data_IF_494916700371
#
_entry.id   IF_494916700371
#
_cell.length_a   1.000
_cell.length_b   1.000
_cell.length_c   1.000
_cell.angle_alpha   90.00
_cell.angle_beta   90.00
_cell.angle_gamma   90.00
#
_symmetry.space_group_name_H-M   'P 1'
#
loop_
_entity.id
_entity.type
_entity.pdbx_description
1 polymer ?
#
# COMPACT_ATOMS: atom_id res chain seq x y z
N UNK A 1 -16.60 17.38 0.19
CA UNK A 1 -15.45 16.86 -0.74
C UNK A 1 -15.88 16.15 -1.58
N UNK A 2 -15.89 15.83 -3.30
CA UNK A 2 -15.87 15.25 -4.52
C UNK A 2 -14.92 13.59 -3.43
N UNK A 3 -15.79 12.74 -3.34
CA UNK A 3 -15.40 11.16 -2.74
C UNK A 3 -14.82 10.63 -4.48
N UNK A 4 -15.07 11.47 -5.39
CA UNK A 4 -14.40 10.62 -6.48
C UNK A 4 -13.63 11.70 -7.05
N UNK A 5 -12.82 12.48 -6.51
CA UNK A 5 -12.03 12.95 -6.95
C UNK A 5 -10.33 12.40 -6.33
N UNK A 6 -9.17 11.92 -7.38
CA UNK A 6 -7.67 11.38 -7.06
C UNK A 6 -7.99 10.33 -7.70
N UNK A 7 -6.87 9.63 -7.12
CA UNK A 7 -6.41 8.48 -7.93
C UNK A 7 -5.09 7.98 -7.78
N UNK A 8 -4.82 6.58 -8.91
CA UNK A 8 -3.37 6.83 -9.21
C UNK A 8 -3.50 7.56 -10.84
N UNK A 9 -2.89 9.09 -10.53
CA UNK A 9 -2.96 10.04 -11.30
C UNK A 9 -1.34 10.59 -11.14
N UNK A 10 -0.70 10.37 -10.58
CA UNK A 10 0.89 11.15 -10.60
C UNK A 10 0.60 12.35 -9.82
N UNK A 11 -0.08 13.19 -8.91
CA UNK A 11 -0.68 14.29 -8.02
C UNK A 11 0.32 14.16 -6.78
N UNK A 12 0.61 13.13 -6.54
CA UNK A 12 1.75 13.00 -5.13
C UNK A 12 3.09 13.65 -5.37
N UNK A 13 3.55 14.19 -6.65
CA UNK A 13 4.70 15.13 -6.73
C UNK A 13 4.41 16.36 -6.62
N UNK A 14 3.41 16.57 -6.45
CA UNK A 14 3.07 18.19 -6.00
C UNK A 14 2.61 18.02 -4.43
N UNK A 15 2.57 16.66 -3.85
CA UNK A 15 1.73 16.66 -2.39
C UNK A 15 3.12 16.48 -1.15
N UNK A 16 4.48 16.19 -1.76
CA UNK A 16 5.22 15.79 -1.43
C UNK A 16 5.83 16.45 -0.05
N UNK A 17 5.35 17.67 0.67
CA UNK A 17 5.69 18.73 1.93
C UNK A 17 4.58 18.44 2.79
N UNK A 18 3.08 16.95 1.85
CA UNK A 18 2.28 16.93 3.55
C UNK A 18 3.05 16.26 4.62
N UNK A 19 2.38 16.40 5.34
CA UNK A 19 2.45 15.43 6.62
C UNK A 19 2.71 13.48 6.66
N UNK A 20 1.84 13.21 5.99
CA UNK A 20 1.29 11.94 5.71
C UNK A 20 1.90 11.60 4.73
N UNK A 21 3.04 12.00 3.68
CA UNK A 21 3.77 11.81 2.41
C UNK A 21 5.54 11.84 2.90
N UNK A 22 5.58 11.92 4.29
CA UNK A 22 6.91 12.38 4.76
C UNK A 22 7.45 11.29 4.11
N UNK A 23 8.78 11.21 3.89
CA UNK A 23 9.79 10.22 3.44
C UNK A 23 9.70 9.52 1.78
N UNK A 24 8.78 9.70 1.24
CA UNK A 24 8.56 9.80 -0.52
C UNK A 24 9.48 10.63 -1.12
N UNK A 25 10.02 11.93 -0.98
CA UNK A 25 10.75 12.60 -1.23
C UNK A 25 12.25 11.67 -1.73
N UNK A 26 12.11 10.45 -1.22
CA UNK A 26 13.68 9.50 -1.75
C UNK A 26 13.36 9.05 -2.33
N UNK A 27 12.27 8.28 -2.05
CA UNK A 27 11.34 7.32 -3.80
C UNK A 27 11.23 8.10 -5.32
N UNK A 28 10.86 9.39 -4.32
CA UNK A 28 10.27 9.71 -6.27
C UNK A 28 11.28 9.94 -6.93
N UNK A 29 12.57 10.50 -6.24
CA UNK A 29 14.10 10.94 -6.54
C UNK A 29 14.72 9.44 -7.60
N UNK A 30 14.43 8.64 -6.95
CA UNK A 30 15.25 6.98 -7.40
C UNK A 30 14.00 6.77 -8.80
N UNK A 31 12.55 7.04 -8.77
CA UNK A 31 11.86 6.91 -9.37
C UNK A 31 12.06 7.88 -10.72
N UNK A 32 12.60 8.98 -10.71
CA UNK A 32 12.74 10.20 -11.44
C UNK A 32 13.99 9.93 -12.51
N UNK A 33 15.01 8.78 -11.86
CA UNK A 33 16.27 8.76 -12.24
C UNK A 33 15.41 8.15 -13.85
N UNK A 34 14.98 6.71 -12.92
CA UNK A 34 14.30 5.58 -14.00
C UNK A 34 13.51 6.33 -14.94
N UNK A 35 12.72 7.24 -15.16
CA UNK A 35 11.51 7.68 -15.76
C UNK A 35 12.60 8.41 -16.96
N UNK A 36 13.60 8.99 -16.35
CA UNK A 36 14.27 10.15 -17.55
C UNK A 36 15.30 8.77 -18.54
N UNK A 37 15.13 8.12 -18.10
CA UNK A 37 16.10 6.97 -19.05
C UNK A 37 15.01 6.40 -19.90
N UNK A 38 13.62 6.21 -18.95
CA UNK A 38 12.41 5.69 -20.23
C UNK A 38 12.21 6.53 -20.89
N UNK A 39 11.85 7.82 -20.61
CA UNK A 39 11.83 8.86 -21.48
C UNK A 39 12.18 9.50 -22.65
N UNK A 40 13.77 9.11 -22.53
CA UNK A 40 14.67 8.74 -23.93
C UNK A 40 14.06 7.74 -25.13
N UNK A 41 13.34 7.39 -24.70
CA UNK A 41 12.48 5.98 -25.58
C UNK A 41 11.15 6.52 -25.77
N UNK A 42 10.56 6.76 -25.02
CA UNK A 42 8.49 7.14 -25.01
C UNK A 42 8.55 7.69 -23.88
N UNK A 43 7.54 8.65 -24.16
CA UNK A 43 6.45 9.15 -22.82
C UNK A 43 6.11 8.40 -21.81
N UNK A 44 6.08 8.71 -20.54
CA UNK A 44 5.35 7.53 -19.68
C UNK A 44 5.32 8.44 -18.58
N UNK A 45 3.95 8.31 -18.03
CA UNK A 45 3.50 8.83 -16.88
C UNK A 45 4.20 8.86 -15.33
N UNK A 46 3.94 9.86 -14.58
CA UNK A 46 3.97 9.39 -13.20
C UNK A 46 3.68 8.51 -13.09
N UNK A 47 2.27 8.40 -12.73
CA UNK A 47 0.78 7.67 -12.73
C UNK A 47 1.29 6.10 -13.02
N UNK A 48 1.75 6.08 -14.03
CA UNK A 48 2.74 4.56 -14.61
C UNK A 48 3.62 4.45 -13.53
N UNK A 49 4.81 5.47 -13.65
CA UNK A 49 6.07 4.80 -12.84
C UNK A 49 5.62 4.65 -11.57
N UNK A 50 4.53 5.40 -10.79
CA UNK A 50 4.49 4.76 -9.80
C UNK A 50 3.77 3.64 -9.53
N UNK A 51 2.54 3.18 -10.25
CA UNK A 51 2.42 1.86 -10.18
C UNK A 51 3.29 0.70 -10.58
N UNK A 52 3.64 0.86 -11.29
CA UNK A 52 4.76 0.14 -11.78
C UNK A 52 6.14 -0.26 -10.87
N UNK A 53 6.44 0.88 -10.10
CA UNK A 53 7.71 0.63 -9.48
C UNK A 53 7.36 -0.01 -7.88
N UNK A 54 5.90 0.49 -7.53
CA UNK A 54 5.25 -0.57 -6.50
C UNK A 54 5.08 -2.01 -6.90
N UNK A 55 4.76 -2.14 -7.64
CA UNK A 55 4.67 -3.42 -8.22
C UNK A 55 5.98 -4.32 -8.25
N UNK A 56 7.03 -4.12 -8.74
CA UNK A 56 8.10 -4.58 -9.14
C UNK A 56 9.02 -4.23 -7.55
N UNK A 57 8.79 -3.27 -7.22
CA UNK A 57 8.91 -3.79 -5.78
C UNK A 57 8.49 -4.86 -4.81
N UNK A 58 7.62 -5.09 -4.81
CA UNK A 58 6.74 -6.48 -4.24
C UNK A 58 7.63 -7.72 -5.24
N UNK A 59 7.70 -8.27 -6.36
CA UNK A 59 8.14 -9.04 -7.06
C UNK A 59 9.28 -8.92 -6.85
N UNK A 60 10.40 -7.86 -6.96
CA UNK A 60 11.68 -8.58 -6.59
C UNK A 60 12.08 -8.29 -4.77
N UNK A 61 10.77 -8.13 -4.20
CA UNK A 61 11.06 -8.73 -2.47
C UNK A 61 10.63 -10.14 -2.21
N UNK A 62 10.27 -11.08 -3.49
CA UNK A 62 10.14 -12.44 -3.35
C UNK A 62 8.29 -12.37 -3.64
N UNK A 63 7.94 -11.40 -3.91
CA UNK A 63 6.20 -11.29 -3.06
C UNK A 63 5.59 -11.75 -4.96
N UNK A 64 3.95 -11.81 -4.83
CA UNK A 64 3.28 -11.93 -6.44
C UNK A 64 3.82 -10.91 -7.57
N UNK A 65 4.14 -11.51 -8.73
CA UNK A 65 3.98 -11.01 -10.16
C UNK A 65 2.94 -10.43 -10.17
N UNK A 66 2.94 -8.71 -10.08
CA UNK A 66 1.42 -7.85 -10.09
C UNK A 66 1.35 -7.13 -11.54
N UNK A 67 0.44 -7.69 -12.66
CA UNK A 67 -0.11 -6.66 -13.90
C UNK A 67 -0.20 -5.59 -13.61
N UNK A 68 0.39 -4.40 -14.13
CA UNK A 68 -0.10 -3.34 -14.40
C UNK A 68 -0.22 -2.53 -15.92
N UNK A 69 -1.69 -2.82 -15.91
CA UNK A 69 -2.30 -2.02 -17.21
C UNK A 69 -1.38 -0.08 -17.03
N UNK A 70 -0.69 -0.02 -18.61
CA UNK A 70 -0.21 1.35 -18.98
C UNK A 70 -1.23 2.32 -19.50
N UNK A 71 -0.81 3.50 -19.17
CA UNK A 71 -1.34 4.42 -20.44
C UNK A 71 -2.41 5.23 -19.33
N UNK A 72 -1.78 5.62 -18.13
CA UNK A 72 -2.61 6.38 -16.66
C UNK A 72 -2.28 8.20 -17.57
N UNK A 73 -2.93 9.26 -17.24
CA UNK A 73 -2.84 10.38 -17.17
C UNK A 73 -2.23 10.96 -15.95
N UNK A 74 -1.17 11.60 -15.94
CA UNK A 74 -0.60 12.41 -14.97
C UNK A 74 -2.01 14.11 -14.61
N UNK A 75 -2.46 13.82 -13.48
CA UNK A 75 -2.63 15.23 -12.48
C UNK A 75 -1.28 16.34 -12.83
N UNK A 76 -1.89 17.65 -13.25
CA UNK A 76 -1.51 18.89 -13.15
C UNK A 76 -1.47 19.77 -12.42
N UNK A 77 -1.93 19.32 -11.07
CA UNK A 77 -2.23 19.34 -9.57
C UNK A 77 -2.08 18.70 -8.71
N UNK A 78 -2.21 19.20 -7.15
CA UNK A 78 -1.94 18.44 -6.32
C UNK A 78 -3.91 17.64 -6.02
N UNK A 79 -4.07 16.25 -5.43
CA UNK A 79 -5.41 16.15 -5.08
C UNK A 79 -5.91 16.95 -3.56
N UNK A 80 -6.89 16.73 -3.18
CA UNK A 80 -7.28 17.32 -2.15
C UNK A 80 -6.91 16.67 -0.55
N UNK A 81 -6.64 17.35 0.42
CA UNK A 81 -6.38 16.64 1.94
C UNK A 81 -7.01 16.22 2.52
N UNK A 82 -6.55 15.24 3.27
CA UNK A 82 -7.04 14.23 4.14
C UNK A 82 -8.01 12.85 3.94
N UNK A 83 -7.40 12.47 2.81
CA UNK A 83 -7.82 11.07 1.57
C UNK A 83 -7.11 9.82 2.10
N UNK A 84 -5.94 9.90 3.52
CA UNK A 84 -5.09 9.20 3.80
C UNK A 84 -5.47 8.76 5.17
N UNK A 85 -5.92 7.41 5.11
CA UNK A 85 -6.43 6.72 6.65
C UNK A 85 -4.85 7.30 7.94
N UNK A 86 -5.56 7.65 8.93
CA UNK A 86 -4.45 7.78 9.85
C UNK A 86 -4.12 6.61 10.74
N UNK A 87 -2.71 6.62 11.41
CA UNK A 87 -2.03 5.22 11.76
C UNK A 87 -2.73 4.99 12.85
N UNK A 88 -3.57 6.16 13.68
CA UNK A 88 -4.31 5.96 14.83
C UNK A 88 -5.62 5.99 14.91
N UNK A 89 -6.27 5.64 13.24
CA UNK A 89 -7.61 5.16 13.22
C UNK A 89 -7.47 3.28 13.94
N UNK A 90 -8.87 3.05 14.70
CA UNK A 90 -9.47 1.80 14.77
C UNK A 90 -10.03 0.70 13.98
N UNK A 91 -9.91 -0.28 14.11
CA UNK A 91 -10.57 -0.95 12.92
C UNK A 91 -11.57 -0.51 12.32
N UNK A 92 -12.61 -0.21 12.99
CA UNK A 92 -14.04 1.12 12.75
C UNK A 92 -14.02 2.09 11.63
N UNK A 93 -13.33 2.68 11.70
CA UNK A 93 -12.60 3.87 10.81
C UNK A 93 -11.78 3.58 9.57
N UNK A 94 -10.36 2.22 10.06
CA UNK A 94 -10.25 2.08 8.90
C UNK A 94 -11.44 1.06 7.80
N UNK A 95 -12.15 0.56 8.33
CA UNK A 95 -12.70 -0.31 7.53
C UNK A 95 -13.51 0.61 6.67
N UNK A 96 -13.95 1.77 6.83
CA UNK A 96 -15.30 3.13 6.61
C UNK A 96 -14.31 3.24 5.50
N UNK A 97 -12.69 4.13 6.10
CA UNK A 97 -11.72 4.68 4.98
C UNK A 97 -12.14 3.98 3.72
N UNK A 98 -11.62 2.52 4.21
CA UNK A 98 -11.35 2.01 2.88
C UNK A 98 -12.93 1.42 1.87
N UNK A 99 -13.57 1.28 2.64
CA UNK A 99 -15.08 0.90 2.36
C UNK A 99 -15.33 2.38 1.20
N UNK A 100 -15.25 3.76 1.64
CA UNK A 100 -15.97 4.83 1.17
C UNK A 100 -14.95 5.13 -0.66
N UNK A 101 -13.88 4.08 -0.53
CA UNK A 101 -12.39 4.02 -1.52
C UNK A 101 -13.25 2.84 -2.77
N UNK A 102 -14.09 1.90 -1.80
CA UNK A 102 -14.96 0.48 -2.41
C UNK A 102 -14.25 -0.64 -2.48
N UNK A 103 -13.10 -0.39 -1.50
CA UNK A 103 -12.47 -1.81 -0.85
C UNK A 103 -13.52 -1.98 0.19
N UNK A 104 -13.27 -3.60 0.13
CA UNK A 104 -13.66 -4.47 1.12
C UNK A 104 -12.67 -4.21 2.32
N UNK A 105 -13.02 -5.31 3.49
CA UNK A 105 -12.95 -5.99 5.09
C UNK A 105 -11.22 -6.76 4.47
N UNK A 106 -11.56 -7.78 3.53
CA UNK A 106 -10.77 -8.23 3.05
C UNK A 106 -9.56 -7.80 2.39
N UNK A 107 -9.70 -7.13 1.60
CA UNK A 107 -8.91 -5.54 0.36
C UNK A 107 -8.41 -5.15 1.40
N UNK A 108 -8.98 -4.22 2.46
CA UNK A 108 -8.20 -3.80 3.26
C UNK A 108 -6.96 -4.70 4.25
N UNK A 109 -7.25 -6.21 4.71
CA UNK A 109 -6.27 -6.67 5.43
C UNK A 109 -5.60 -7.18 4.26
N UNK A 110 -5.10 -7.49 3.06
CA UNK A 110 -4.39 -8.04 2.23
C UNK A 110 -3.31 -6.53 2.14
N UNK A 111 -4.23 -5.68 1.69
CA UNK A 111 -3.59 -4.31 1.10
C UNK A 111 -2.27 -3.93 2.73
N UNK A 112 -2.78 -4.14 3.83
CA UNK A 112 -2.05 -3.69 4.99
C UNK A 112 -0.86 -5.24 5.11
N UNK A 113 -1.21 -5.58 5.04
CA UNK A 113 0.08 -6.90 4.52
C UNK A 113 1.60 -6.35 3.76
N UNK A 114 1.07 -5.21 2.95
CA UNK A 114 2.90 -4.57 2.43
C UNK A 114 3.65 -4.03 3.73
N UNK A 115 2.81 -3.65 4.93
CA UNK A 115 3.53 -3.34 6.30
C UNK A 115 4.76 -4.83 6.48
N UNK A 116 4.52 -5.61 5.74
CA UNK A 116 5.76 -6.48 6.23
C UNK A 116 6.94 -6.45 5.62
N UNK A 117 7.10 -5.07 4.34
CA UNK A 117 8.66 -4.81 4.03
C UNK A 117 8.89 -3.40 4.59
N UNK A 118 9.84 -2.91 5.20
CA UNK A 118 10.42 -1.75 5.94
C UNK A 118 10.43 -1.89 7.16
N UNK A 119 10.18 -0.41 8.22
CA UNK A 119 10.95 -0.21 9.27
C UNK A 119 9.57 -0.64 10.49
N UNK A 120 8.32 -1.31 10.36
CA UNK A 120 7.27 -1.50 10.89
C UNK A 120 7.27 -2.47 11.85
N UNK A 121 8.80 -3.57 11.93
CA UNK A 121 9.26 -4.50 12.63
C UNK A 121 8.71 -5.67 12.05
N UNK A 122 7.97 -6.12 11.38
CA UNK A 122 7.11 -7.27 10.74
C UNK A 122 8.65 -7.96 9.53
N UNK A 123 8.80 -9.39 10.74
CA UNK A 123 9.50 -10.06 9.71
C UNK A 123 11.00 -9.26 9.04
N UNK A 124 11.75 -9.77 7.93
CA UNK A 124 12.38 -9.02 7.26
C UNK A 124 12.10 -7.71 6.31
N UNK A 125 12.71 -6.85 6.30
CA UNK A 125 12.48 -5.43 5.77
C UNK A 125 12.79 -5.52 4.54
N UNK A 126 12.92 -6.75 3.46
CA UNK A 126 12.91 -6.91 2.93
C UNK A 126 12.49 -7.98 1.84
N UNK A 127 11.64 -8.85 2.86
CA UNK A 127 10.68 -9.94 1.87
C UNK A 127 9.55 -9.74 2.33
N UNK A 128 9.51 -9.93 1.10
CA UNK A 128 7.40 -9.68 0.86
C UNK A 128 7.58 -11.31 1.35
N UNK A 129 6.37 -11.17 2.36
CA UNK A 129 6.30 -13.08 2.79
C UNK A 129 4.78 -12.73 3.75
N UNK A 130 4.10 -13.63 4.37
CA UNK A 130 3.34 -13.32 5.02
C UNK A 130 3.27 -13.28 6.55
N UNK A 131 4.63 -12.59 7.10
CA UNK A 131 5.27 -12.44 8.30
C UNK A 131 4.27 -11.76 9.15
N UNK A 132 3.73 -10.34 8.27
CA UNK A 132 2.83 -9.31 9.12
C UNK A 132 2.00 -10.09 9.52
N UNK A 133 0.57 -11.08 8.91
CA UNK A 133 -0.03 -11.67 9.49
C UNK A 133 0.26 -12.79 10.85
N UNK A 134 0.93 -13.60 10.68
CA UNK A 134 1.92 -14.00 12.35
C UNK A 134 2.13 -13.74 12.86
N UNK A 135 3.29 -12.71 12.99
CA UNK A 135 3.48 -11.70 14.00
C UNK A 135 2.49 -11.44 14.81
N UNK A 136 1.24 -10.31 13.88
CA UNK A 136 -0.06 -9.79 14.65
C UNK A 136 -0.59 -10.95 15.46
N UNK A 137 -0.86 -12.38 15.10
CA UNK A 137 -1.12 -12.78 16.04
C UNK A 137 -0.56 -13.89 17.05
N UNK A 138 0.69 -13.27 17.41
CA UNK A 138 1.47 -13.78 18.67
C UNK A 138 1.33 -12.82 19.48
N UNK A 139 0.33 -13.11 20.32
CA UNK A 139 0.27 -12.23 21.38
C UNK A 139 1.23 -12.86 22.56
N UNK A 140 1.08 -11.82 23.81
CA UNK A 140 1.38 -10.47 23.70
C UNK A 140 2.96 -10.23 22.48
N UNK A 141 2.95 -9.30 22.20
CA UNK A 141 3.92 -8.83 21.16
C UNK A 141 4.68 -8.33 21.60
N UNK A 142 6.02 -9.52 22.39
CA UNK A 142 6.80 -9.27 23.37
C UNK A 142 8.43 -9.49 22.52
N UNK A 143 9.35 -8.08 22.25
CA UNK A 143 10.75 -8.74 22.14
C UNK A 143 11.02 -9.61 23.08
N UNK A 144 11.73 -10.35 22.53
CA UNK A 144 12.69 -11.04 23.69
C UNK A 144 13.99 -9.62 23.87
N UNK A 145 14.17 -8.91 23.35
CA UNK A 145 14.93 -7.77 23.09
C UNK A 145 14.34 -6.48 24.36
N UNK A 146 13.11 -6.10 24.62
CA UNK A 146 12.88 -5.06 25.68
C UNK A 146 12.42 -4.03 24.84
N UNK A 147 12.47 -3.62 24.07
CA UNK A 147 11.69 -3.02 23.83
C UNK A 147 10.30 -3.03 22.77
N UNK A 148 9.36 -2.92 23.70
CA UNK A 148 8.04 -3.66 23.37
C UNK A 148 7.49 -2.40 22.66
N UNK A 149 8.07 -1.09 22.12
CA UNK A 149 6.74 -0.13 21.49
C UNK A 149 7.29 -0.16 20.27
N UNK A 150 8.00 -0.90 19.40
CA UNK A 150 8.33 -0.84 18.05
C UNK A 150 7.48 -1.91 16.67
N UNK A 151 7.00 -2.62 16.71
CA UNK A 151 6.32 -3.58 16.15
C UNK A 151 4.90 -3.17 15.71
N UNK A 152 4.56 -3.19 14.57
CA UNK A 152 3.05 -2.25 14.10
C UNK A 152 2.94 -0.91 14.52
N UNK A 153 2.04 -0.44 14.06
CA UNK A 153 1.32 1.26 14.05
C UNK A 153 0.00 0.34 14.87
N UNK A 154 -0.55 1.70 15.81
CA UNK A 154 -1.78 1.49 16.65
C UNK A 154 -3.18 0.97 15.18
N UNK A 155 -3.16 1.29 14.38
CA UNK A 155 -4.32 0.66 13.46
C UNK A 155 -3.86 -0.85 12.70
N UNK A 156 -2.57 -1.30 12.89
CA UNK A 156 -2.13 -2.64 12.67
C UNK A 156 -2.77 -3.40 13.69
N UNK A 157 -2.81 -2.94 15.07
CA UNK A 157 -3.27 -3.75 16.31
C UNK A 157 -4.25 -3.76 16.38
N UNK A 158 -5.27 -3.06 16.06
CA UNK A 158 -6.92 -2.63 16.20
C UNK A 158 -7.25 -3.47 14.97
N UNK A 159 -6.51 -3.53 14.01
CA UNK A 159 -7.35 -4.56 13.03
C UNK A 159 -7.56 -6.61 13.47
N UNK A 160 -6.37 -6.35 14.30
CA UNK A 160 -6.18 -7.97 15.01
C UNK A 160 -7.27 -7.95 16.27
N UNK A 161 -7.99 -7.08 16.47
CA UNK A 161 -8.91 -7.11 17.70
C UNK A 161 -10.46 -6.82 17.12
N UNK A 162 -10.75 -6.52 15.39
CA UNK A 162 -11.95 -6.99 15.04
C UNK A 162 -12.10 -8.33 14.35
N UNK A 163 -13.10 -9.14 14.52
CA UNK A 163 -13.31 -10.28 14.26
C UNK A 163 -13.27 -10.64 12.96
N UNK A 164 -14.19 -9.51 11.72
CA UNK A 164 -14.07 -9.56 10.53
C UNK A 164 -13.09 -9.62 9.87
N UNK A 165 -11.95 -8.70 10.57
CA UNK A 165 -10.11 -8.66 9.72
C UNK A 165 -9.52 -9.54 10.31
N UNK A 166 -9.81 -10.43 11.79
CA UNK A 166 -9.02 -11.33 12.24
C UNK A 166 -9.07 -12.70 11.54
N UNK A 167 -10.63 -13.03 11.13
CA UNK A 167 -10.90 -14.18 10.24
C UNK A 167 -9.69 -14.18 8.91
N UNK A 168 -9.86 -12.90 8.20
CA UNK A 168 -8.47 -12.83 6.94
C UNK A 168 -7.30 -12.94 7.59
N UNK A 169 -7.16 -12.34 9.05
CA UNK A 169 -5.38 -12.50 8.81
C UNK A 169 -5.13 -13.69 9.69
N UNK A 170 -6.13 -15.03 9.78
CA UNK A 170 -5.79 -15.96 10.67
C UNK A 170 -5.74 -16.70 8.90
N UNK A 171 -6.04 -16.61 8.15
CA UNK A 171 -6.03 -17.09 6.40
C UNK A 171 -4.98 -16.76 6.21
N UNK A 172 -4.53 -15.74 6.10
CA UNK A 172 -3.04 -15.17 5.58
C UNK A 172 -1.89 -15.64 6.18
N UNK A 173 -2.25 -15.53 7.58
CA UNK A 173 -1.32 -16.47 8.22
C UNK A 173 -0.44 -17.96 8.46
N UNK A 174 -1.72 -18.73 8.04
CA UNK A 174 -1.69 -19.83 7.36
C UNK A 174 -1.08 -19.92 5.87
N UNK A 175 -1.79 -19.26 5.19
CA UNK A 175 -1.85 -19.68 3.65
C UNK A 175 -1.30 -18.21 2.80
N UNK A 176 0.13 -18.14 2.76
CA UNK A 176 1.19 -17.07 2.03
C UNK A 176 0.55 -17.39 0.36
N UNK A 177 0.31 -17.95 -0.10
CA UNK A 177 -0.39 -18.09 -1.53
C UNK A 177 -1.71 -17.57 -1.35
N UNK A 178 -2.59 -17.70 -0.80
CA UNK A 178 -3.83 -17.09 -0.70
C UNK A 178 -3.52 -15.68 -0.45
N UNK A 179 -2.70 -15.28 0.62
CA UNK A 179 -2.17 -13.66 0.65
C UNK A 179 -1.82 -13.03 -0.63
N UNK A 180 -0.93 -13.50 -1.23
CA UNK A 180 -0.01 -13.14 -2.67
C UNK A 180 -1.48 -12.86 -3.56
N UNK A 181 -2.17 -14.06 -3.85
CA UNK A 181 -3.36 -13.94 -4.77
C UNK A 181 -4.16 -12.78 -4.29
N UNK A 182 -4.33 -12.60 -3.19
CA UNK A 182 -5.75 -12.02 -2.74
C UNK A 182 -4.94 -10.25 -2.55
N UNK A 183 -3.92 -10.42 -2.44
CA UNK A 183 -2.75 -8.59 -2.11
C UNK A 183 -2.60 -7.94 -4.17
N UNK A 184 -1.56 -9.35 -4.69
CA UNK A 184 -2.13 -8.85 -6.33
C UNK A 184 -3.76 -8.45 -6.47
N UNK A 185 -4.67 -8.82 -6.58
CA UNK A 185 -6.01 -8.67 -6.77
C UNK A 185 -6.23 -7.25 -5.80
N UNK A 186 -6.24 -6.61 -4.89
CA UNK A 186 -6.36 -5.65 -4.37
C UNK A 186 -5.15 -4.60 -4.82
N UNK A 187 -3.98 -4.60 -4.75
CA UNK A 187 -3.16 -4.01 -5.47
C UNK A 187 -3.79 -3.50 -7.10
N UNK A 188 -3.92 -4.45 -7.90
CA UNK A 188 -4.29 -3.98 -9.38
C UNK A 188 -5.61 -3.23 -8.74
N UNK A 189 -6.55 -3.40 -7.78
CA UNK A 189 -8.14 -2.84 -7.80
C UNK A 189 -7.23 -0.83 -7.09
N UNK A 190 -6.24 -1.24 -6.19
CA UNK A 190 -5.92 0.06 -5.74
C UNK A 190 -5.05 1.13 -6.57
N UNK A 191 -4.26 0.78 -7.85
CA UNK A 191 -3.99 1.67 -8.82
C UNK A 191 -4.73 1.80 -9.83
N UNK A 192 -5.82 1.43 -9.69
CA UNK A 192 -6.74 1.41 -11.24
C UNK A 192 -7.76 2.23 -10.78
N UNK A 193 -7.96 2.44 -9.54
CA UNK A 193 -8.74 3.36 -9.03
C UNK A 193 -8.61 4.97 -8.83
N UNK A 194 -10.00 5.98 -9.91
CA UNK A 194 -9.83 7.00 -9.82
C UNK A 194 -8.67 7.38 -11.27
N UNK A 195 -8.11 6.31 -11.35
CA UNK A 195 -7.02 6.72 -12.42
C UNK A 195 -7.84 7.07 -13.79
N UNK A 196 -7.57 8.23 -14.79
CA UNK A 196 -7.66 8.72 -16.05
C UNK A 196 -7.33 7.91 -16.70
N UNK A 197 -7.23 7.43 -17.83
CA UNK A 197 -6.62 6.77 -18.59
C UNK A 197 -6.92 7.89 -20.40
N UNK A 198 -5.52 7.79 -21.15
CA UNK A 198 -5.29 8.19 -22.60
C UNK A 198 -6.57 6.82 -23.48
N UNK A 199 -7.51 7.78 -24.02
CA UNK A 199 -8.08 7.23 -25.34
C UNK A 199 -7.39 6.31 -26.00
N UNK A 200 -7.88 5.15 -26.03
CA UNK A 200 -7.04 4.36 -27.16
C UNK A 200 -7.61 4.81 -28.68
#
# INVERSE_FOLDING_TARGET
MDENSGGMNGSIVYELERPENVGLKKSLKVLEKAKKEIEAIQSVSWADMIAVGGAEAVSICGGPKIPVTLGRLDSGESDPEGKMPEESLDASGLKQCFRRKGFSTQELVALSGAHTLGSKGFGSPVAFDNSYFKILLEKPWNSSAGMTSMIGLPSDRAIVEDDECLRWITKYADDQNMFFEDFKNAYMKLVNCGAKWKSM
#
